data_IF_041064466414
#
_entry.id   IF_041064466414
#
_cell.length_a   1.000
_cell.length_b   1.000
_cell.length_c   1.000
_cell.angle_alpha   90.00
_cell.angle_beta   90.00
_cell.angle_gamma   90.00
#
_symmetry.space_group_name_H-M   'P 1'
#
loop_
_entity.id
_entity.type
_entity.pdbx_description
1 polymer ?
#
# COMPACT_ATOMS: atom_id res chain seq x y z
N UNK A 1 -10.48 -5.74 -44.87
CA UNK A 1 -11.57 -5.40 -45.60
C UNK A 1 -11.49 -5.86 -47.05
N UNK A 2 -9.86 -5.05 -47.92
CA UNK A 2 -9.85 -5.35 -49.05
C UNK A 2 -9.59 -6.64 -49.60
N UNK A 3 -9.04 -8.04 -48.89
CA UNK A 3 -8.96 -9.10 -49.11
C UNK A 3 -10.54 -9.62 -49.58
N UNK A 4 -11.26 -9.30 -48.42
CA UNK A 4 -12.77 -9.96 -48.78
C UNK A 4 -13.66 -9.08 -49.87
N UNK A 5 -13.41 -8.01 -50.07
CA UNK A 5 -13.73 -7.08 -51.15
C UNK A 5 -13.65 -7.61 -52.44
N UNK A 6 -11.89 -8.46 -52.73
CA UNK A 6 -11.83 -8.60 -53.68
C UNK A 6 -12.46 -10.21 -54.16
N UNK A 7 -12.24 -10.90 -53.27
CA UNK A 7 -13.42 -11.86 -53.44
C UNK A 7 -14.51 -12.21 -53.47
N UNK A 8 -15.47 -11.22 -52.91
CA UNK A 8 -16.98 -10.92 -53.40
C UNK A 8 -16.68 -10.45 -54.24
N UNK A 9 -15.88 -9.27 -55.62
CA UNK A 9 -15.63 -8.71 -56.78
C UNK A 9 -15.53 -10.13 -57.37
N UNK A 10 -14.44 -10.92 -57.08
CA UNK A 10 -14.24 -12.20 -58.34
C UNK A 10 -15.59 -13.24 -58.22
N UNK A 11 -16.30 -13.74 -57.05
CA UNK A 11 -17.04 -14.46 -57.33
C UNK A 11 -18.54 -14.23 -57.52
N UNK A 12 -18.84 -12.81 -57.34
CA UNK A 12 -19.66 -12.05 -57.68
C UNK A 12 -19.93 -12.22 -59.29
N UNK A 13 -18.70 -11.56 -59.92
CA UNK A 13 -18.76 -11.60 -61.63
C UNK A 13 -18.73 -13.19 -62.39
N UNK A 14 -18.20 -13.93 -61.26
CA UNK A 14 -18.12 -15.19 -61.99
C UNK A 14 -19.76 -15.42 -61.84
N UNK A 15 -20.39 -15.61 -60.78
CA UNK A 15 -21.84 -15.76 -60.63
C UNK A 15 -22.69 -14.74 -61.77
N UNK A 16 -22.08 -13.88 -62.44
CA UNK A 16 -22.62 -13.30 -62.95
C UNK A 16 -22.30 -14.04 -64.62
N UNK A 17 -21.76 -14.09 -65.06
CA UNK A 17 -20.83 -15.27 -66.14
C UNK A 17 -21.91 -16.65 -65.96
N UNK A 18 -21.73 -17.06 -64.96
CA UNK A 18 -22.52 -18.47 -64.82
C UNK A 18 -23.84 -18.28 -65.17
N UNK A 19 -24.63 -17.06 -64.60
CA UNK A 19 -26.13 -16.89 -65.06
C UNK A 19 -26.76 -16.41 -65.99
N UNK A 20 -25.20 -15.56 -66.83
CA UNK A 20 -26.05 -15.41 -68.32
C UNK A 20 -25.44 -17.13 -69.25
N UNK A 21 -24.87 -18.04 -69.08
CA UNK A 21 -24.70 -19.34 -69.44
C UNK A 21 -26.41 -20.17 -68.82
N UNK A 22 -26.48 -20.01 -67.70
CA UNK A 22 -27.58 -20.77 -67.19
C UNK A 22 -28.94 -19.99 -67.84
N UNK A 23 -28.92 -18.90 -68.04
CA UNK A 23 -30.12 -18.29 -69.06
C UNK A 23 -30.08 -18.56 -70.05
N UNK A 24 -29.21 -19.02 -70.98
CA UNK A 24 -28.72 -19.38 -72.30
C UNK A 24 -28.83 -21.36 -72.50
N UNK A 25 -29.31 -21.61 -71.15
CA UNK A 25 -29.15 -22.95 -71.27
C UNK A 25 -30.37 -23.51 -71.05
N UNK A 26 -31.01 -22.59 -70.14
CA UNK A 26 -32.68 -22.68 -69.83
C UNK A 26 -33.67 -22.22 -71.36
N UNK A 27 -32.98 -21.16 -71.90
CA UNK A 27 -33.46 -20.99 -73.66
C UNK A 27 -33.35 -22.44 -74.12
N UNK A 28 -31.97 -23.24 -74.71
CA UNK A 28 -31.85 -24.14 -75.16
C UNK A 28 -32.64 -24.59 -75.17
N UNK A 29 -33.15 -25.76 -73.77
CA UNK A 29 -33.67 -26.70 -73.20
C UNK A 29 -34.86 -26.32 -73.92
N UNK A 30 -36.12 -25.52 -73.55
CA UNK A 30 -37.19 -25.21 -73.56
C UNK A 30 -37.55 -24.96 -75.20
N UNK A 31 -36.36 -24.43 -76.20
CA UNK A 31 -37.15 -23.70 -77.20
C UNK A 31 -36.08 -25.21 -78.29
N UNK A 32 -35.50 -25.53 -77.90
CA UNK A 32 -34.53 -26.60 -78.82
C UNK A 32 -33.58 -26.27 -79.49
N UNK A 33 -33.14 -24.85 -79.06
CA UNK A 33 -31.95 -24.10 -79.40
C UNK A 33 -30.62 -24.15 -79.48
N UNK A 34 -29.90 -23.66 -80.28
CA UNK A 34 -28.75 -24.27 -80.12
C UNK A 34 -27.73 -23.48 -79.36
N UNK A 35 -26.30 -23.92 -78.62
CA UNK A 35 -25.71 -23.51 -77.65
C UNK A 35 -24.78 -22.39 -78.36
N UNK A 36 -24.69 -21.27 -77.98
CA UNK A 36 -23.79 -19.96 -78.93
C UNK A 36 -22.99 -19.38 -78.30
N UNK A 37 -22.76 -19.37 -76.98
CA UNK A 37 -22.48 -18.87 -76.25
C UNK A 37 -21.03 -19.81 -76.37
N UNK A 38 -20.49 -20.64 -76.26
CA UNK A 38 -19.25 -21.55 -76.27
C UNK A 38 -18.30 -20.74 -77.48
N UNK A 39 -19.03 -19.94 -78.55
CA UNK A 39 -18.03 -19.80 -79.65
C UNK A 39 -17.64 -18.36 -79.15
N UNK A 40 -17.80 -17.54 -77.98
CA UNK A 40 -16.70 -17.02 -77.01
C UNK A 40 -15.57 -17.52 -76.66
N UNK A 41 -15.34 -19.05 -76.88
CA UNK A 41 -14.05 -19.66 -76.22
C UNK A 41 -13.19 -20.38 -77.28
N UNK A 42 -12.86 -19.88 -78.42
CA UNK A 42 -12.17 -19.99 -79.72
C UNK A 42 -11.31 -21.04 -79.48
N UNK A 43 -10.56 -21.55 -78.02
CA UNK A 43 -9.89 -22.57 -78.02
C UNK A 43 -10.04 -23.82 -77.69
N UNK A 44 -11.72 -23.69 -77.01
CA UNK A 44 -12.10 -24.81 -76.10
C UNK A 44 -13.62 -24.95 -76.86
N UNK A 45 -14.53 -24.23 -77.71
CA UNK A 45 -15.58 -24.27 -78.20
C UNK A 45 -15.73 -25.79 -79.00
N UNK A 46 -14.60 -25.94 -79.84
CA UNK A 46 -14.87 -27.46 -80.71
C UNK A 46 -15.18 -28.77 -79.58
N UNK A 47 -14.45 -28.81 -78.60
CA UNK A 47 -14.32 -29.76 -77.90
C UNK A 47 -16.09 -29.64 -76.56
N UNK A 48 -16.22 -28.59 -76.45
CA UNK A 48 -17.53 -28.06 -75.49
C UNK A 48 -18.33 -28.55 -76.47
N UNK A 49 -18.71 -28.11 -77.83
CA UNK A 49 -20.06 -28.04 -78.50
C UNK A 49 -20.17 -29.95 -78.68
N UNK A 50 -18.65 -30.74 -78.84
CA UNK A 50 -18.92 -32.13 -79.39
C UNK A 50 -19.40 -32.85 -77.99
N UNK A 51 -19.11 -32.59 -76.93
CA UNK A 51 -19.06 -33.44 -76.00
C UNK A 51 -20.21 -33.18 -74.75
N UNK A 52 -20.92 -32.10 -74.98
CA UNK A 52 -21.71 -31.31 -73.62
C UNK A 52 -23.36 -31.58 -74.68
N UNK A 53 -24.42 -32.09 -74.23
CA UNK A 53 -25.68 -32.38 -74.17
C UNK A 53 -26.23 -30.76 -73.81
N UNK A 54 -27.41 -30.60 -74.40
CA UNK A 54 -28.58 -29.53 -73.57
C UNK A 54 -29.09 -29.31 -71.85
N UNK A 55 -28.74 -30.80 -71.84
CA UNK A 55 -29.06 -31.64 -70.65
C UNK A 55 -28.32 -31.05 -69.82
N UNK A 56 -27.07 -31.63 -70.06
CA UNK A 56 -26.30 -31.25 -69.07
C UNK A 56 -25.18 -29.96 -69.25
N UNK A 57 -25.52 -29.33 -69.83
CA UNK A 57 -24.90 -27.83 -70.12
C UNK A 57 -25.78 -26.95 -69.67
N UNK A 58 -27.37 -27.55 -68.69
CA UNK A 58 -28.20 -26.67 -68.27
C UNK A 58 -27.33 -26.88 -66.71
N UNK A 59 -27.48 -28.30 -66.12
CA UNK A 59 -27.19 -28.58 -64.69
C UNK A 59 -26.07 -28.23 -64.46
N UNK A 60 -24.86 -27.89 -65.22
CA UNK A 60 -23.24 -27.71 -64.96
C UNK A 60 -23.70 -25.99 -64.32
N UNK A 61 -24.14 -25.34 -65.64
CA UNK A 61 -24.47 -23.71 -65.49
C UNK A 61 -25.18 -23.42 -64.20
N UNK A 62 -26.30 -24.58 -64.03
CA UNK A 62 -27.20 -24.14 -62.59
C UNK A 62 -26.45 -24.36 -61.52
N UNK A 63 -25.54 -25.28 -61.26
CA UNK A 63 -24.94 -25.69 -60.25
C UNK A 63 -23.76 -24.66 -60.11
N UNK A 64 -23.37 -24.63 -61.01
CA UNK A 64 -21.99 -23.56 -61.03
C UNK A 64 -22.30 -22.06 -60.15
N UNK A 65 -23.77 -21.67 -60.64
CA UNK A 65 -24.45 -20.59 -60.44
C UNK A 65 -24.67 -20.85 -58.83
N UNK A 66 -25.23 -21.78 -58.66
CA UNK A 66 -25.36 -21.76 -56.77
C UNK A 66 -24.50 -21.55 -56.14
N UNK A 67 -23.11 -22.65 -56.44
CA UNK A 67 -22.18 -22.72 -55.97
C UNK A 67 -21.73 -21.17 -55.65
N UNK A 68 -21.39 -20.71 -56.81
CA UNK A 68 -20.76 -19.12 -56.88
C UNK A 68 -21.45 -18.53 -56.10
N UNK A 69 -22.72 -18.24 -56.05
CA UNK A 69 -23.68 -17.37 -55.41
C UNK A 69 -23.77 -17.91 -53.98
N UNK A 70 -24.14 -19.48 -53.71
CA UNK A 70 -23.54 -19.65 -51.98
C UNK A 70 -22.26 -18.87 -51.31
N UNK A 71 -20.94 -19.28 -51.99
CA UNK A 71 -19.93 -18.54 -51.92
C UNK A 71 -19.66 -17.18 -51.68
N UNK A 72 -20.35 -16.31 -52.56
CA UNK A 72 -20.40 -14.69 -52.77
C UNK A 72 -21.11 -14.48 -51.34
N UNK A 73 -22.71 -15.27 -50.78
CA UNK A 73 -23.24 -15.26 -49.88
C UNK A 73 -22.52 -15.43 -48.25
N UNK A 74 -22.12 -16.61 -48.80
CA UNK A 74 -21.25 -16.94 -47.42
C UNK A 74 -20.37 -15.94 -47.17
N UNK A 75 -19.16 -15.34 -48.24
CA UNK A 75 -18.28 -14.17 -47.42
C UNK A 75 -18.93 -12.77 -47.84
N UNK A 76 -19.77 -12.41 -47.89
CA UNK A 76 -20.51 -11.22 -48.34
C UNK A 76 -21.28 -11.16 -46.92
N UNK A 77 -21.61 -12.03 -46.64
CA UNK A 77 -23.01 -12.03 -45.04
C UNK A 77 -22.50 -13.02 -43.87
N UNK A 78 -21.15 -12.64 -43.69
CA UNK A 78 -20.71 -13.35 -42.38
C UNK A 78 -21.59 -12.59 -41.50
N UNK A 79 -22.25 -13.56 -40.39
CA UNK A 79 -23.15 -13.09 -40.00
C UNK A 79 -23.03 -12.04 -38.46
N UNK A 80 -23.39 -10.88 -38.73
CA UNK A 80 -23.22 -9.89 -37.82
C UNK A 80 -23.48 -9.83 -36.52
N UNK A 81 -24.48 -10.82 -36.53
CA UNK A 81 -24.82 -11.42 -34.97
C UNK A 81 -23.33 -12.07 -34.42
N UNK A 82 -22.82 -13.48 -35.21
CA UNK A 82 -21.84 -14.17 -34.40
C UNK A 82 -20.75 -13.30 -34.04
N UNK A 83 -20.33 -11.85 -34.67
CA UNK A 83 -19.62 -11.18 -34.71
C UNK A 83 -19.55 -10.87 -33.59
N UNK A 84 -20.62 -9.58 -33.28
CA UNK A 84 -21.16 -9.68 -32.22
C UNK A 84 -20.96 -10.26 -30.83
N UNK A 85 -22.13 -10.93 -30.80
CA UNK A 85 -21.70 -12.10 -30.17
C UNK A 85 -20.35 -12.54 -29.64
N UNK A 86 -19.41 -12.96 -30.45
CA UNK A 86 -18.31 -13.48 -29.74
C UNK A 86 -17.68 -12.24 -29.05
N UNK A 87 -17.31 -11.30 -29.93
CA UNK A 87 -17.53 -9.58 -29.09
C UNK A 87 -17.96 -9.07 -27.85
N UNK A 88 -19.16 -9.28 -27.70
CA UNK A 88 -19.89 -9.17 -26.67
C UNK A 88 -19.60 -10.70 -25.19
N UNK A 89 -18.98 -12.09 -25.80
CA UNK A 89 -18.49 -12.74 -24.60
C UNK A 89 -16.72 -12.37 -24.53
N UNK A 90 -16.27 -11.97 -25.50
CA UNK A 90 -15.03 -11.52 -25.53
C UNK A 90 -15.25 -10.30 -24.36
N UNK A 91 -15.90 -9.52 -24.58
CA UNK A 91 -15.58 -8.19 -23.44
C UNK A 91 -16.07 -8.64 -22.03
N UNK A 92 -17.48 -9.33 -22.17
CA UNK A 92 -17.36 -9.91 -20.43
C UNK A 92 -16.38 -10.79 -19.67
N UNK A 93 -15.53 -12.18 -20.96
CA UNK A 93 -14.52 -12.56 -20.27
C UNK A 93 -13.27 -11.55 -19.73
N UNK A 94 -12.64 -10.37 -20.50
CA UNK A 94 -11.82 -9.50 -20.52
C UNK A 94 -12.65 -8.29 -18.86
N UNK A 95 -13.58 -7.71 -19.04
CA UNK A 95 -14.14 -7.12 -17.51
C UNK A 95 -14.37 -8.15 -16.56
N UNK A 96 -14.82 -9.84 -16.41
CA UNK A 96 -14.39 -9.98 -15.49
C UNK A 96 -13.42 -10.76 -15.09
N UNK A 97 -11.86 -10.88 -15.85
CA UNK A 97 -10.59 -11.03 -15.26
C UNK A 97 -10.43 -9.63 -14.78
N UNK A 98 -10.11 -8.50 -15.10
CA UNK A 98 -10.21 -7.06 -14.34
C UNK A 98 -10.56 -6.90 -13.73
N UNK A 99 -12.11 -7.14 -12.71
CA UNK A 99 -12.39 -7.36 -11.95
C UNK A 99 -11.85 -8.64 -10.99
N UNK A 100 -12.00 -9.42 -11.37
CA UNK A 100 -10.44 -10.70 -10.65
C UNK A 100 -8.98 -9.95 -10.01
N UNK A 101 -9.09 -9.31 -10.80
CA UNK A 101 -7.53 -8.73 -10.54
C UNK A 101 -7.07 -7.07 -9.79
N UNK A 102 -8.25 -6.93 -9.74
CA UNK A 102 -8.81 -5.62 -8.83
C UNK A 102 -9.27 -6.35 -7.05
N UNK A 103 -10.06 -6.93 -7.06
CA UNK A 103 -10.30 -7.99 -6.35
C UNK A 103 -9.03 -8.42 -5.49
N UNK A 104 -8.16 -9.00 -5.95
CA UNK A 104 -7.09 -9.64 -5.54
C UNK A 104 -5.92 -8.53 -5.35
N UNK A 105 -6.14 -7.15 -5.85
CA UNK A 105 -5.16 -5.91 -5.64
C UNK A 105 -5.84 -5.23 -4.03
N UNK A 106 -7.11 -5.40 -3.71
CA UNK A 106 -7.72 -5.07 -2.37
C UNK A 106 -7.54 -5.92 -1.24
N UNK A 107 -7.38 -7.09 -1.71
CA UNK A 107 -7.14 -8.11 -0.42
C UNK A 107 -5.84 -8.18 0.17
N UNK A 108 -4.72 -7.90 -1.35
CA UNK A 108 -3.30 -7.45 -0.62
C UNK A 108 -3.29 -6.51 -0.26
N UNK A 109 -4.00 -5.29 -0.42
CA UNK A 109 -4.00 -4.31 0.88
C UNK A 109 -4.58 -4.49 2.46
N UNK A 110 -5.79 -5.17 2.23
CA UNK A 110 -6.31 -5.68 3.47
C UNK A 110 -5.61 -6.36 4.25
N UNK A 111 -4.79 -7.34 3.31
CA UNK A 111 -3.71 -8.04 4.50
C UNK A 111 -2.64 -6.94 4.98
N UNK A 112 -2.04 -6.27 3.88
CA UNK A 112 -0.86 -5.26 4.77
C UNK A 112 -1.59 -4.65 6.11
N UNK A 113 -2.99 -4.02 5.56
CA UNK A 113 -3.45 -3.19 6.53
C UNK A 113 -3.56 -4.07 7.83
N UNK A 114 -4.08 -5.47 7.87
CA UNK A 114 -4.05 -6.02 8.81
C UNK A 114 -2.61 -6.59 9.89
N UNK A 115 -1.46 -6.40 8.99
CA UNK A 115 -0.07 -6.71 9.37
C UNK A 115 0.43 -5.50 10.03
N UNK A 116 -0.30 -4.37 9.78
CA UNK A 116 0.51 -3.09 10.34
C UNK A 116 -0.26 -2.78 11.62
N UNK A 117 -2.02 -3.32 11.56
CA UNK A 117 -2.44 -3.71 12.83
C UNK A 117 -2.40 -4.86 13.78
N UNK A 118 -1.70 -5.35 13.83
CA UNK A 118 -1.12 -6.66 14.65
C UNK A 118 0.43 -6.12 15.20
N UNK A 119 0.99 -5.45 14.19
CA UNK A 119 2.50 -5.03 14.75
C UNK A 119 2.30 -3.69 15.48
N UNK A 120 1.11 -2.41 15.43
CA UNK A 120 0.76 -1.66 16.25
C UNK A 120 0.49 -2.13 17.26
N UNK A 121 -0.44 -3.40 18.00
CA UNK A 121 -1.15 -3.22 19.24
C UNK A 121 0.43 -4.37 19.39
N UNK A 122 1.40 -4.93 18.66
CA UNK A 122 2.52 -5.50 19.67
C UNK A 122 3.12 -4.15 20.16
N UNK A 123 3.23 -3.15 19.76
CA UNK A 123 3.98 -1.62 20.34
C UNK A 123 3.34 -1.16 21.19
N UNK A 124 1.82 -1.23 21.19
CA UNK A 124 1.10 -0.84 22.01
C UNK A 124 0.85 -1.65 23.36
N UNK A 125 1.21 -2.97 23.33
CA UNK A 125 1.48 -4.16 24.43
C UNK A 125 3.04 -3.83 25.30
N UNK A 126 3.83 -3.49 24.14
CA UNK A 126 5.51 -3.25 24.90
C UNK A 126 5.06 -1.85 25.42
N UNK A 127 4.96 -0.65 25.12
CA UNK A 127 4.41 -0.05 25.69
C UNK A 127 3.87 0.44 27.13
N UNK A 128 2.88 -0.73 26.85
CA UNK A 128 1.75 -0.41 28.31
C UNK A 128 2.64 -1.18 29.81
N UNK A 129 3.28 -2.29 29.35
CA UNK A 129 4.39 -2.91 30.17
C UNK A 129 5.43 -1.86 30.07
N UNK A 130 5.97 -1.23 29.49
CA UNK A 130 7.06 -0.34 30.12
C UNK A 130 6.70 0.67 31.11
N UNK A 131 5.15 1.31 30.80
CA UNK A 131 4.69 2.22 31.44
C UNK A 131 4.39 1.25 33.05
N UNK A 132 3.94 0.10 32.67
CA UNK A 132 3.59 0.04 34.07
C UNK A 132 4.94 -0.66 35.24
N UNK A 133 5.99 -0.72 34.62
CA UNK A 133 7.06 -1.20 34.96
C UNK A 133 7.73 0.48 35.57
N UNK A 134 7.38 1.50 35.12
CA UNK A 134 8.18 2.67 35.30
C UNK A 134 6.87 3.07 36.67
N UNK A 135 5.77 2.94 36.44
CA UNK A 135 4.83 3.26 37.30
C UNK A 135 5.01 2.22 38.69
N UNK A 136 5.74 1.15 38.42
CA UNK A 136 6.21 0.22 40.02
C UNK A 136 7.40 1.24 40.33
N UNK A 137 8.56 1.62 39.65
CA UNK A 137 9.81 1.67 40.38
C UNK A 137 9.63 3.34 40.36
N UNK A 138 8.53 4.18 40.32
CA UNK A 138 8.32 6.30 40.76
C UNK A 138 7.76 5.55 42.11
N UNK A 139 6.54 4.31 42.41
CA UNK A 139 6.39 3.67 43.78
C UNK A 139 7.02 4.08 44.62
N UNK A 140 8.16 2.91 44.15
CA UNK A 140 9.24 2.69 45.01
C UNK A 140 10.24 4.07 45.82
N UNK A 141 10.10 4.81 44.40
CA UNK A 141 10.93 6.56 45.02
C UNK A 141 10.18 7.51 45.78
N UNK A 142 8.97 7.15 45.55
CA UNK A 142 8.07 7.69 46.69
C UNK A 142 8.70 7.69 47.87
N UNK A 143 9.11 6.94 48.88
CA UNK A 143 9.30 7.11 50.36
C UNK A 143 10.74 8.49 50.38
N UNK A 144 11.36 8.63 49.32
CA UNK A 144 12.37 9.56 49.06
C UNK A 144 11.94 11.17 49.53
N UNK A 145 10.45 11.07 49.38
CA UNK A 145 9.98 12.99 49.45
C UNK A 145 9.71 12.61 50.93
N UNK A 146 9.43 11.25 51.82
CA UNK A 146 9.18 11.43 53.10
C UNK A 146 10.18 11.22 54.08
N UNK A 147 11.40 10.58 53.27
CA UNK A 147 13.05 10.94 53.64
C UNK A 147 13.45 11.95 53.66
N UNK A 148 13.49 12.92 52.85
CA UNK A 148 13.45 14.31 52.48
C UNK A 148 13.11 15.43 53.39
N UNK A 149 11.97 15.08 54.08
CA UNK A 149 10.82 15.80 54.59
C UNK A 149 11.44 15.87 56.51
N UNK A 150 12.07 14.06 56.35
CA UNK A 150 11.95 14.06 57.88
C UNK A 150 13.98 14.67 57.90
N UNK A 151 14.64 14.46 56.83
CA UNK A 151 16.09 15.03 57.28
C UNK A 151 16.06 16.79 57.20
N UNK A 152 14.74 17.49 56.63
CA UNK A 152 14.88 18.60 56.55
C UNK A 152 14.42 19.20 57.92
N UNK A 153 14.04 18.20 58.42
CA UNK A 153 13.34 18.84 60.23
C UNK A 153 14.62 18.27 60.81
N UNK A 154 15.03 17.16 60.96
CA UNK A 154 16.23 17.34 61.69
C UNK A 154 17.73 18.30 61.57
N UNK A 155 18.17 18.54 60.11
CA UNK A 155 18.61 19.60 59.93
C UNK A 155 18.32 20.96 60.60
N UNK A 156 16.80 21.28 60.58
CA UNK A 156 16.51 22.50 61.37
C UNK A 156 16.75 22.06 62.90
N UNK A 157 16.16 20.94 63.66
CA UNK A 157 16.67 20.61 64.71
C UNK A 157 18.45 20.90 65.09
N UNK A 158 19.47 20.69 64.34
CA UNK A 158 20.34 21.04 64.83
C UNK A 158 20.62 22.51 64.06
N UNK A 159 19.93 23.26 63.44
CA UNK A 159 20.28 24.21 63.54
C UNK A 159 20.27 25.36 64.57
N UNK A 160 18.98 24.74 65.58
CA UNK A 160 18.77 25.47 66.40
C UNK A 160 19.21 25.40 67.67
N UNK A 161 20.22 23.67 67.77
CA UNK A 161 20.93 23.32 68.77
C UNK A 161 22.48 24.56 68.96
N UNK A 162 22.85 24.34 67.23
CA UNK A 162 23.64 25.12 67.01
C UNK A 162 24.29 26.45 67.99
N UNK A 163 22.50 27.59 67.25
CA UNK A 163 22.42 28.43 67.72
C UNK A 163 22.41 28.74 69.28
N UNK A 164 21.86 27.64 69.91
CA UNK A 164 22.09 27.52 71.43
C UNK A 164 23.34 27.48 71.62
N UNK A 165 24.46 26.84 71.11
CA UNK A 165 25.11 26.67 71.52
C UNK A 165 26.38 27.91 70.80
N UNK A 166 25.94 28.49 69.86
CA UNK A 166 27.03 29.66 69.54
C UNK A 166 26.30 30.74 70.77
N UNK A 167 25.24 31.02 71.45
CA UNK A 167 24.81 32.22 72.32
C UNK A 167 25.41 31.65 73.44
N UNK A 168 25.40 30.33 73.74
CA UNK A 168 26.21 29.93 75.08
C UNK A 168 27.40 30.09 74.92
N UNK A 169 28.59 30.04 73.99
CA UNK A 169 30.24 30.29 74.16
C UNK A 169 29.92 31.39 74.03
N UNK A 170 28.95 32.40 73.25
CA UNK A 170 29.61 34.02 73.51
C UNK A 170 28.87 34.49 74.88
N UNK A 171 28.14 33.87 75.53
CA UNK A 171 28.08 34.16 76.57
C UNK A 171 29.06 33.43 78.31
N UNK A 172 30.04 33.05 76.99
CA UNK A 172 30.92 32.32 78.39
C UNK A 172 32.22 32.49 78.40
N UNK A 173 32.56 33.57 77.78
CA UNK A 173 34.06 34.05 78.33
C UNK A 173 34.43 33.99 79.73
N UNK A 174 35.24 33.43 80.39
CA UNK A 174 35.22 33.69 81.88
C UNK A 174 37.11 34.26 82.62
N UNK A 175 37.10 34.87 82.90
CA UNK A 175 38.08 35.44 83.83
C UNK A 175 39.37 34.38 84.16
N UNK A 176 40.28 33.81 84.02
CA UNK A 176 40.69 32.66 84.10
C UNK A 176 41.89 33.10 85.53
N UNK A 177 41.87 34.34 85.41
CA UNK A 177 42.42 34.89 87.09
C UNK A 177 41.24 34.39 88.40
N UNK A 178 40.17 35.51 88.00
CA UNK A 178 39.34 35.34 89.16
C UNK A 178 37.88 34.62 88.97
N UNK A 179 37.74 33.70 87.85
CA UNK A 179 36.83 32.64 87.13
C UNK A 179 35.11 33.66 87.40
N UNK A 180 35.17 35.20 87.15
CA UNK A 180 34.14 35.87 86.67
C UNK A 180 33.98 35.83 85.23
N UNK A 181 32.49 35.62 84.81
CA UNK A 181 31.92 35.69 83.40
C UNK A 181 32.52 37.03 83.06
N UNK A 182 33.09 37.23 81.61
CA UNK A 182 33.27 38.20 80.74
C UNK A 182 33.00 38.10 79.37
N UNK A 183 32.19 39.73 78.72
CA UNK A 183 31.85 39.75 77.69
C UNK A 183 32.78 39.75 76.30
N UNK A 184 32.80 39.17 76.06
CA UNK A 184 33.86 38.85 73.99
C UNK A 184 34.66 40.27 73.72
N UNK A 185 34.08 41.55 74.30
CA UNK A 185 34.84 42.97 74.16
C UNK A 185 35.18 43.40 75.02
N UNK A 186 35.90 42.75 76.01
CA UNK A 186 36.52 43.29 77.36
C UNK A 186 37.62 42.67 77.05
N UNK A 187 39.30 43.96 76.93
CA UNK A 187 40.58 43.32 76.73
C UNK A 187 41.33 43.17 78.00
N UNK A 188 40.76 43.45 79.25
CA UNK A 188 41.11 43.76 80.35
C UNK A 188 39.73 43.40 81.63
N UNK A 189 40.01 42.64 82.45
CA UNK A 189 39.03 41.97 83.42
C UNK A 189 38.31 43.27 84.39
N UNK A 190 37.09 43.51 84.09
CA UNK A 190 36.59 44.69 85.56
C UNK A 190 36.98 44.36 86.60
N UNK A 191 36.75 43.09 86.94
CA UNK A 191 37.02 42.34 88.69
C UNK A 191 38.05 42.75 89.16
N UNK A 192 39.56 41.93 88.05
CA UNK A 192 40.43 41.77 88.70
C UNK A 192 41.69 42.96 88.61
N UNK A 193 41.02 43.57 87.22
CA UNK A 193 42.43 44.14 86.71
C UNK A 193 43.63 43.23 85.72
N UNK A 194 42.80 41.97 85.65
CA UNK A 194 44.35 41.10 84.49
C UNK A 194 43.67 41.47 83.08
N UNK A 195 44.86 41.43 82.30
CA UNK A 195 45.04 41.77 80.90
C UNK A 195 44.61 40.27 80.21
N UNK A 196 43.67 40.34 79.19
CA UNK A 196 43.40 38.77 78.69
C UNK A 196 42.89 38.97 77.44
N UNK A 197 44.90 39.50 77.04
CA UNK A 197 44.91 39.83 75.38
C UNK A 197 45.52 38.57 75.19
N UNK A 198 45.33 37.41 75.84
CA UNK A 198 45.50 36.00 75.15
C UNK A 198 44.74 34.94 75.50
N UNK A 199 43.59 34.95 74.54
CA UNK A 199 43.32 33.41 74.44
C UNK A 199 43.51 32.89 72.71
N UNK A 200 44.56 32.17 73.11
CA UNK A 200 44.66 30.95 71.35
C UNK A 200 43.85 30.71 71.05
N UNK A 201 43.63 30.44 70.36
CA UNK A 201 41.81 29.33 69.52
C UNK A 201 42.48 28.25 70.63
N UNK A 202 41.30 27.91 71.08
CA UNK A 202 40.93 26.63 71.45
C UNK A 202 40.53 26.18 70.51
N UNK A 203 41.23 25.50 69.55
CA UNK A 203 41.50 24.66 68.79
C UNK A 203 40.35 23.47 69.35
N UNK A 204 38.97 23.35 69.13
CA UNK A 204 38.78 22.08 69.67
C UNK A 204 39.21 20.66 68.81
N UNK A 205 39.84 19.97 69.60
CA UNK A 205 40.63 18.60 68.93
C UNK A 205 39.01 17.76 69.19
N UNK A 206 38.89 17.40 68.17
CA UNK A 206 37.72 16.75 68.21
C UNK A 206 38.61 15.45 67.75
N UNK A 207 38.40 14.38 69.35
CA UNK A 207 38.92 13.18 69.62
C UNK A 207 38.39 12.30 68.12
N UNK A 208 39.19 11.94 67.17
CA UNK A 208 38.82 10.73 66.10
C UNK A 208 38.14 9.52 67.26
N UNK A 209 36.85 9.68 66.47
CA UNK A 209 35.56 8.36 66.40
C UNK A 209 36.14 7.70 65.35
N UNK A 210 36.59 6.34 65.94
CA UNK A 210 36.97 5.05 65.06
C UNK A 210 35.36 4.78 64.73
#
# INVERSE_FOLDING_TARGET
MAKKGLFVWLFSSLTFLSLIHLIEATYVLVFNGEIRLFQLYPFINEKLQTNITPITYFLITAVATFILWGITCAIAFENPVETFLNKILSDAKTQTAVEAQLLEEKSEILDAMNETIESNNMILSQVKDLVYNVRTEVKEVQPIKEYLEKMKSELNSLKRELKKLEKKVKSSIICPTCGKPLLPEFKVCPYCGENISLLPETVVALKEYK
#
